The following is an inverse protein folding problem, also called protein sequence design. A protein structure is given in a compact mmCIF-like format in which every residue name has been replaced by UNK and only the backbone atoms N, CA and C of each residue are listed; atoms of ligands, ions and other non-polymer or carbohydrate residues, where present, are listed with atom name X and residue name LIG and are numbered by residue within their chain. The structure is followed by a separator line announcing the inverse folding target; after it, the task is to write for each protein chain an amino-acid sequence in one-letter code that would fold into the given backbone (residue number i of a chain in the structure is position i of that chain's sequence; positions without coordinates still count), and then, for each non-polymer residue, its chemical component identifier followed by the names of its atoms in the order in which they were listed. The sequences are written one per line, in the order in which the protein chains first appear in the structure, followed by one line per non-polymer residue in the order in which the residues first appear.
data_IF_843948701199
#
_entry.id   IF_843948701199
#
_cell.length_a   1.000
_cell.length_b   1.000
_cell.length_c   1.000
_cell.angle_alpha   90.00
_cell.angle_beta   90.00
_cell.angle_gamma   90.00
#
_symmetry.space_group_name_H-M   'P 1'
#
loop_
_entity.id
_entity.type
_entity.pdbx_description
1 polymer ?
#
# COMPACT_ATOMS: atom_id res chain seq x y z
N UNK A 1 0.70 26.50 -23.78
CA UNK A 1 0.84 25.24 -22.95
C UNK A 1 0.01 24.41 -23.70
N UNK A 2 0.04 24.13 -25.23
CA UNK A 2 -1.21 23.10 -25.98
C UNK A 2 -1.14 21.75 -24.71
N UNK A 3 -2.20 21.40 -24.11
CA UNK A 3 -2.96 20.52 -24.08
C UNK A 3 -3.38 19.51 -25.44
N UNK A 4 -2.31 19.02 -25.75
CA UNK A 4 -2.65 17.77 -27.03
C UNK A 4 -3.55 17.17 -26.47
N UNK A 5 -4.64 16.37 -26.99
CA UNK A 5 -5.57 15.66 -26.37
C UNK A 5 -5.20 14.26 -26.44
N UNK A 6 -3.64 13.71 -26.96
CA UNK A 6 -3.61 12.27 -27.10
C UNK A 6 -2.76 12.31 -25.52
N UNK A 7 -2.20 13.13 -24.73
CA UNK A 7 -1.32 13.63 -23.79
C UNK A 7 -2.42 13.28 -22.95
N UNK A 8 -3.88 13.71 -23.14
CA UNK A 8 -4.70 13.20 -21.99
C UNK A 8 -5.00 11.44 -22.16
N UNK A 9 -5.08 11.15 -23.33
CA UNK A 9 -5.64 9.73 -23.14
C UNK A 9 -4.46 9.38 -22.80
N UNK A 10 -3.46 9.35 -23.07
CA UNK A 10 -2.31 8.74 -22.50
C UNK A 10 -2.49 8.61 -20.33
N UNK A 11 -2.42 9.83 -20.00
CA UNK A 11 -2.91 10.05 -18.87
C UNK A 11 -3.90 9.10 -18.43
N UNK A 12 -5.17 9.36 -18.73
CA UNK A 12 -6.27 8.22 -18.68
C UNK A 12 -5.67 6.76 -18.85
N UNK A 13 -5.29 6.47 -20.04
CA UNK A 13 -4.56 4.81 -19.78
C UNK A 13 -4.00 4.06 -18.64
N UNK A 14 -2.83 5.46 -18.32
CA UNK A 14 -1.99 5.16 -17.23
C UNK A 14 -2.41 4.92 -15.73
N UNK A 15 -3.12 5.97 -15.61
CA UNK A 15 -4.15 5.63 -14.26
C UNK A 15 -5.12 4.77 -14.17
N UNK A 16 -5.95 4.69 -15.18
CA UNK A 16 -6.94 2.73 -15.16
C UNK A 16 -6.21 1.83 -15.30
N UNK A 17 -4.71 1.78 -15.91
CA UNK A 17 -4.03 0.71 -15.38
C UNK A 17 -3.61 0.66 -14.10
N UNK A 18 -3.31 1.98 -13.46
CA UNK A 18 -2.87 1.62 -11.94
C UNK A 18 -4.42 1.27 -11.16
N UNK A 19 -5.03 1.79 -11.34
CA UNK A 19 -6.48 1.42 -10.26
C UNK A 19 -6.70 0.00 -10.69
N UNK A 20 -6.58 -0.83 -12.02
CA UNK A 20 -6.50 -2.15 -12.19
C UNK A 20 -5.64 -3.40 -11.41
N UNK A 21 -4.29 -2.48 -10.89
CA UNK A 21 -3.92 -3.16 -10.43
C UNK A 21 -3.39 -2.84 -8.96
N UNK A 22 -4.72 -2.07 -8.29
CA UNK A 22 -4.37 -1.97 -6.72
C UNK A 22 -5.18 -2.96 -6.16
N UNK A 23 -6.28 -3.92 -6.44
CA UNK A 23 -6.62 -4.88 -5.99
C UNK A 23 -5.83 -5.83 -5.40
N UNK A 24 -5.10 -5.89 -6.78
CA UNK A 24 -3.89 -7.27 -6.33
C UNK A 24 -2.57 -7.03 -5.24
N UNK A 25 -2.57 -5.20 -5.60
CA UNK A 25 -1.52 -4.92 -4.52
C UNK A 25 -1.91 -5.15 -2.95
N UNK A 26 -3.19 -4.11 -2.79
CA UNK A 26 -3.72 -4.46 -1.28
C UNK A 26 -3.62 -5.96 -0.73
N UNK A 27 -4.21 -7.25 -1.97
CA UNK A 27 -3.88 -8.47 -1.58
C UNK A 27 -3.04 -9.17 -1.08
N UNK A 28 -1.82 -8.58 -1.97
CA UNK A 28 -0.41 -8.92 -1.55
C UNK A 28 0.19 -8.13 -0.33
N UNK A 29 0.00 -6.94 -0.05
CA UNK A 29 -0.35 -6.00 1.33
C UNK A 29 -0.55 -7.13 2.60
N UNK A 30 -2.41 -8.01 2.20
CA UNK A 30 -2.89 -8.39 3.36
C UNK A 30 -2.04 -9.78 3.32
N UNK A 31 -1.15 -10.34 2.54
CA UNK A 31 -0.42 -11.71 2.86
C UNK A 31 0.80 -11.67 3.14
N UNK A 32 1.52 -10.32 2.82
CA UNK A 32 3.45 -10.26 3.60
C UNK A 32 2.56 -9.67 5.15
N UNK A 33 1.41 -9.11 5.21
CA UNK A 33 1.10 -8.46 6.46
C UNK A 33 0.81 -9.91 7.54
N UNK A 34 0.46 -11.12 6.45
CA UNK A 34 0.10 -12.02 7.94
C UNK A 34 1.26 -12.68 8.61
N UNK A 35 2.23 -12.80 6.90
CA UNK A 35 3.51 -13.33 7.13
C UNK A 35 4.55 -13.05 8.10
N UNK A 36 4.46 -11.26 7.76
CA UNK A 36 5.52 -10.56 8.52
C UNK A 36 5.38 -10.16 10.20
N UNK A 37 3.60 -10.79 10.37
CA UNK A 37 3.57 -10.91 12.28
C UNK A 37 3.50 -12.92 12.68
N UNK A 38 4.01 -13.62 11.40
CA UNK A 38 4.31 -14.80 11.85
C UNK A 38 6.18 -15.32 12.18
N UNK A 39 6.42 -16.54 12.66
CA UNK A 39 7.87 -16.13 13.38
C UNK A 39 8.66 -16.43 12.28
N UNK A 40 8.29 -17.73 11.14
CA UNK A 40 9.02 -18.21 10.59
C UNK A 40 10.11 -17.78 9.22
N UNK A 41 9.29 -16.37 8.82
CA UNK A 41 9.46 -15.77 7.41
C UNK A 41 9.29 -14.38 7.55
N UNK A 42 8.98 -13.78 9.09
CA UNK A 42 9.20 -12.51 8.97
C UNK A 42 9.82 -11.35 8.49
N UNK A 43 11.19 -11.64 8.44
CA UNK A 43 12.20 -10.53 8.24
C UNK A 43 11.72 -10.45 6.76
N UNK A 44 12.20 -11.18 5.62
CA UNK A 44 11.99 -10.85 4.87
C UNK A 44 10.47 -10.75 3.87
N UNK A 45 9.25 -11.16 4.59
CA UNK A 45 8.49 -10.22 4.65
C UNK A 45 7.76 -9.27 5.07
N UNK A 46 8.53 -8.50 5.98
CA UNK A 46 8.45 -7.01 6.40
C UNK A 46 8.84 -6.35 5.74
N UNK A 47 10.21 -6.76 5.47
CA UNK A 47 11.21 -5.90 3.89
C UNK A 47 10.01 -5.30 2.48
N UNK A 48 9.50 -7.10 1.59
CA UNK A 48 8.72 -7.03 1.13
C UNK A 48 7.74 -5.99 1.18
N UNK A 49 6.96 -6.29 2.63
CA UNK A 49 5.57 -5.63 2.90
C UNK A 49 6.09 -3.69 3.15
N UNK A 50 6.89 -3.40 3.31
CA UNK A 50 7.77 -2.14 4.02
C UNK A 50 7.67 -1.46 2.38
N UNK A 51 8.63 -2.23 1.08
CA UNK A 51 8.84 -1.72 0.21
C UNK A 51 7.44 -1.44 -1.10
N UNK A 52 6.38 -2.52 -0.94
CA UNK A 52 5.26 -2.38 -1.34
C UNK A 52 4.20 -1.29 -0.84
N UNK A 53 4.03 -0.86 0.30
CA UNK A 53 3.56 -0.21 1.17
C UNK A 53 3.90 1.22 1.08
N UNK A 54 5.84 1.59 0.98
CA UNK A 54 6.26 2.77 0.73
C UNK A 54 5.82 2.78 -0.94
N UNK A 55 6.37 2.42 -1.53
CA UNK A 55 5.79 2.50 -3.48
C UNK A 55 4.27 2.76 -3.94
N UNK A 56 3.50 2.15 -3.01
CA UNK A 56 1.96 2.52 -2.93
C UNK A 56 1.49 3.85 -2.24
N UNK A 57 1.73 4.04 -1.03
CA UNK A 57 1.85 5.59 -0.39
C UNK A 57 2.46 6.62 -1.29
N UNK A 58 4.13 6.59 -1.84
CA UNK A 58 4.15 7.37 -2.92
C UNK A 58 3.40 7.56 -4.58
N UNK A 59 3.41 6.20 -4.70
CA UNK A 59 2.37 6.61 -5.94
C UNK A 59 1.30 6.76 -6.44
N UNK A 60 0.40 6.74 -5.23
CA UNK A 60 -0.96 6.72 -5.09
C UNK A 60 -1.37 8.48 -5.32
N UNK A 61 -0.93 9.37 -4.71
CA UNK A 61 -0.65 10.99 -4.69
C UNK A 61 -0.49 10.92 -6.14
N UNK A 62 0.47 10.59 -6.64
CA UNK A 62 0.88 10.53 -8.00
C UNK A 62 -0.51 10.89 -9.01
N UNK A 63 -0.98 9.67 -9.19
CA UNK A 63 -2.16 9.22 -9.91
C UNK A 63 -3.85 10.11 -9.32
N UNK A 64 -3.40 10.79 -8.19
CA UNK A 64 -4.87 11.46 -7.56
C UNK A 64 -5.72 10.85 -6.64
N UNK A 65 -5.24 9.68 -5.84
CA UNK A 65 -5.69 8.57 -4.97
C UNK A 65 -4.96 9.21 -3.48
N UNK A 66 -5.28 10.21 -3.64
CA UNK A 66 -5.03 10.74 -1.60
C UNK A 66 -5.20 9.94 -0.72
N UNK A 67 -6.72 10.12 -0.87
CA UNK A 67 -7.47 9.01 0.27
C UNK A 67 -6.45 7.93 0.34
N UNK A 68 -5.91 7.12 -0.38
CA UNK A 68 -5.28 5.39 -0.35
C UNK A 68 -3.90 6.05 0.19
N UNK A 69 -3.23 6.92 -0.53
CA UNK A 69 -2.50 7.60 0.12
C UNK A 69 -2.31 7.71 1.61
N UNK A 70 -2.98 8.62 2.16
CA UNK A 70 -3.48 8.74 3.48
C UNK A 70 -3.29 8.18 4.40
N UNK A 71 -4.50 6.83 3.57
CA UNK A 71 -4.35 5.79 5.00
C UNK A 71 -3.17 4.81 4.79
N UNK A 72 -1.97 4.80 3.56
CA UNK A 72 -0.82 4.23 3.92
C UNK A 72 -0.44 4.36 4.56
N UNK A 73 0.45 6.39 4.76
CA UNK A 73 1.09 6.83 5.54
C UNK A 73 1.33 6.29 6.91
N UNK A 74 0.64 5.76 7.89
CA UNK A 74 0.77 5.22 9.23
C UNK A 74 0.99 4.10 9.57
N UNK A 75 0.91 3.33 8.12
CA UNK A 75 1.33 2.23 7.81
C UNK A 75 2.90 2.12 7.18
N UNK A 76 3.24 3.02 6.85
CA UNK A 76 4.43 3.20 5.63
C UNK A 76 5.68 3.91 6.65
N UNK A 77 4.75 4.82 8.01
CA UNK A 77 6.11 5.24 9.13
C UNK A 77 6.45 3.86 10.13
N UNK A 78 5.07 2.96 10.25
CA UNK A 78 5.59 1.82 11.14
C UNK A 78 6.04 1.31 10.56
N UNK A 79 5.87 0.79 9.55
CA UNK A 79 7.14 -0.75 8.55
C UNK A 79 8.32 0.14 8.58
N UNK A 80 8.81 1.62 8.33
CA UNK A 80 10.02 1.76 8.47
C UNK A 80 10.55 1.76 10.02
N UNK A 81 9.81 2.50 10.96
CA UNK A 81 10.48 2.42 12.30
C UNK A 81 10.75 0.57 12.51
N UNK A 82 9.89 -0.19 12.27
CA UNK A 82 10.07 -1.72 12.50
C UNK A 82 11.59 -2.24 11.40
N UNK A 83 11.71 -1.56 10.45
CA UNK A 83 12.53 -1.89 10.18
C UNK A 83 14.31 -1.34 10.37
N UNK A 84 14.02 -0.35 10.62
CA UNK A 84 15.35 0.44 10.88
C UNK A 84 15.69 0.21 12.42
N UNK A 85 14.68 -0.04 12.80
CA UNK A 85 14.84 -0.52 15.17
C UNK A 85 14.85 -1.40 14.82
N UNK A 86 14.31 -2.05 14.13
CA UNK A 86 13.96 -3.79 14.38
C UNK A 86 12.56 -3.73 15.95
N UNK A 87 12.25 -4.64 15.61
CA UNK A 87 11.00 -5.28 16.95
C UNK A 87 10.26 -6.24 16.40
N UNK A 88 9.04 -6.08 17.55
CA UNK A 88 7.83 -6.83 17.61
C UNK A 88 6.61 -6.17 17.01
N UNK A 89 6.22 -6.63 16.31
CA UNK A 89 4.99 -6.38 16.13
C UNK A 89 3.32 -6.46 17.11
N UNK A 90 3.30 -5.33 18.04
CA UNK A 90 2.79 -5.54 19.55
C UNK A 90 1.13 -6.30 19.00
N UNK A 91 0.04 -6.75 19.43
CA UNK A 91 -1.37 -7.20 19.42
C UNK A 91 -2.27 -5.61 19.07
N UNK A 92 -1.69 -4.97 19.40
CA UNK A 92 -2.56 -3.77 19.14
C UNK A 92 -2.37 -3.22 17.43
N UNK A 93 -0.82 -3.42 17.02
CA UNK A 93 -0.86 -2.50 16.36
C UNK A 93 -0.90 -3.93 14.71
N UNK A 94 -1.22 -5.17 15.07
CA UNK A 94 -1.84 -6.23 14.70
C UNK A 94 -3.31 -6.05 14.22
N UNK A 95 -4.08 -5.58 15.38
CA UNK A 95 -5.32 -5.71 15.23
C UNK A 95 -5.81 -3.85 14.07
N UNK A 96 -4.90 -3.13 14.46
CA UNK A 96 -4.72 -1.54 13.68
C UNK A 96 -4.51 -1.79 12.38
N UNK A 97 -3.70 -2.36 12.12
CA UNK A 97 -3.04 -2.64 10.87
C UNK A 97 -3.69 -3.81 9.80
N UNK A 98 -4.54 -4.69 10.67
CA UNK A 98 -5.48 -5.74 10.34
C UNK A 98 -6.56 -4.56 9.57
N UNK A 99 -7.48 -4.25 10.50
CA UNK A 99 -8.06 -3.52 10.21
C UNK A 99 -7.87 -2.44 8.82
N UNK A 100 -7.07 -1.91 9.31
CA UNK A 100 -6.76 -0.53 7.74
C UNK A 100 -6.81 -1.38 6.25
N UNK A 101 -5.83 -2.93 6.23
CA UNK A 101 -5.89 -3.40 5.32
C UNK A 101 -6.94 -3.88 4.59
N UNK A 102 -8.49 -4.44 5.03
CA UNK A 102 -9.49 -4.63 5.45
C UNK A 102 -10.23 -3.60 4.53
N UNK A 103 -10.19 -2.09 5.51
CA UNK A 103 -10.75 -1.25 4.67
C UNK A 103 -10.33 -0.63 3.50
N UNK A 104 -8.73 -0.58 3.05
CA UNK A 104 -8.13 -0.53 1.84
C UNK A 104 -8.55 -1.17 0.99
N UNK A 105 -9.00 -2.38 1.21
CA UNK A 105 -9.49 -3.87 0.11
C UNK A 105 -10.88 -3.17 -0.25
N UNK A 106 -11.48 -3.04 1.02
CA UNK A 106 -13.25 -2.68 0.47
C UNK A 106 -13.12 -1.76 -0.41
N UNK A 107 -12.17 -0.59 0.16
CA UNK A 107 -12.61 0.81 -0.68
C UNK A 107 -11.95 0.56 -2.22
N UNK A 108 -10.62 -0.49 -2.78
CA UNK A 108 -10.61 -0.56 -3.88
C UNK A 108 -11.66 -1.65 -4.75
N UNK A 109 -11.98 -2.22 -3.71
CA UNK A 109 -13.24 -2.73 -4.66
C UNK A 109 -14.59 -2.06 -5.07
N UNK A 110 -14.70 -1.20 -4.16
CA UNK A 110 -15.40 -0.40 -5.04
C UNK A 110 -15.50 0.52 -5.98
N UNK A 111 -14.48 0.60 -6.29
CA UNK A 111 -13.64 2.08 -7.69
C UNK A 111 -13.94 0.82 -8.54
#
# INVERSE_FOLDING_TARGET
MDNNPKDLEALQALHQKYLAQLPEQVQEIRRLWTEAIESDAAATARDALYTLVHRLHGSAGTYGLNTISEHLRPFDEFLRNLKEQGGTVSPEDRERFAALIDRLHEEVEAV
#
